data_IF_693402467355
#
_entry.id   IF_693402467355
#
_cell.length_a   1.000
_cell.length_b   1.000
_cell.length_c   1.000
_cell.angle_alpha   90.00
_cell.angle_beta   90.00
_cell.angle_gamma   90.00
#
_symmetry.space_group_name_H-M   'P 1'
#
loop_
_entity.id
_entity.type
_entity.pdbx_description
1 polymer ?
#
# COMPACT_ATOMS: atom_id res chain seq x y z
N UNK A 1 -6.83 19.97 -2.65
CA UNK A 1 -5.97 19.82 -2.63
C UNK A 1 -5.25 21.33 -3.35
N UNK A 2 -3.60 21.47 -3.05
CA UNK A 2 -3.38 22.60 -3.41
C UNK A 2 -2.41 22.54 -4.67
N UNK A 3 -2.18 23.58 -5.58
CA UNK A 3 -1.41 23.24 -6.51
C UNK A 3 0.32 23.22 -5.87
N UNK A 4 0.72 23.58 -4.98
CA UNK A 4 1.70 23.31 -4.64
C UNK A 4 1.94 22.04 -3.85
N UNK A 5 0.99 21.12 -3.08
CA UNK A 5 1.35 20.21 -2.77
C UNK A 5 1.21 19.13 -3.89
N UNK A 6 0.54 19.70 -5.13
CA UNK A 6 0.34 18.32 -6.46
C UNK A 6 2.12 18.41 -6.67
N UNK A 7 3.10 19.81 -7.12
CA UNK A 7 4.09 20.26 -7.72
C UNK A 7 5.02 20.33 -6.57
N UNK A 8 5.01 19.91 -5.50
CA UNK A 8 6.23 19.67 -4.25
C UNK A 8 7.58 19.09 -4.86
N UNK A 9 8.41 19.06 -4.81
CA UNK A 9 9.77 18.62 -4.76
C UNK A 9 10.03 17.27 -3.65
N UNK A 10 9.21 17.19 -2.33
CA UNK A 10 10.10 16.64 -1.46
C UNK A 10 10.79 17.05 -0.92
N UNK A 11 10.61 16.26 0.24
CA UNK A 11 11.95 16.72 1.43
C UNK A 11 12.90 16.09 1.39
N UNK A 12 14.06 16.51 1.52
CA UNK A 12 15.42 15.30 1.89
C UNK A 12 15.63 14.40 3.13
N UNK A 13 14.55 15.05 4.11
CA UNK A 13 14.58 14.74 5.49
C UNK A 13 13.46 14.21 5.73
N UNK A 14 12.99 13.32 6.79
CA UNK A 14 11.37 13.16 7.08
C UNK A 14 11.45 14.20 8.46
N UNK A 15 11.85 14.34 8.83
CA UNK A 15 11.75 15.60 9.15
C UNK A 15 11.15 17.46 9.01
N UNK A 16 11.11 17.34 7.61
CA UNK A 16 11.44 18.39 7.07
C UNK A 16 9.76 18.13 6.00
N UNK A 17 9.54 17.30 6.18
CA UNK A 17 8.22 16.64 5.32
C UNK A 17 7.12 17.49 5.98
N UNK A 18 6.50 18.69 5.49
CA UNK A 18 5.30 19.27 5.92
C UNK A 18 4.24 18.45 6.72
N UNK A 19 3.77 18.95 7.76
CA UNK A 19 2.52 17.73 8.26
C UNK A 19 1.44 17.77 7.45
N UNK A 20 0.85 18.80 6.60
CA UNK A 20 -0.12 18.40 5.46
C UNK A 20 0.23 17.65 4.91
N UNK A 21 1.37 17.02 4.08
CA UNK A 21 1.53 16.13 3.23
C UNK A 21 1.65 15.01 3.80
N UNK A 22 2.40 14.57 5.19
CA UNK A 22 2.10 13.51 5.87
C UNK A 22 0.73 12.99 6.43
N UNK A 23 0.34 13.88 6.66
CA UNK A 23 -1.22 13.84 7.14
C UNK A 23 -2.23 13.46 5.58
N UNK A 24 -1.99 13.85 4.39
CA UNK A 24 -2.48 13.51 3.46
C UNK A 24 -1.88 12.17 3.00
N UNK A 25 -0.74 11.85 2.75
CA UNK A 25 -0.04 10.46 2.80
C UNK A 25 -0.58 9.63 3.46
N UNK A 26 -1.00 9.65 4.22
CA UNK A 26 -1.37 8.47 5.80
C UNK A 26 -2.45 8.81 5.37
N UNK A 27 -3.69 9.28 5.23
CA UNK A 27 -4.86 8.94 4.68
C UNK A 27 -5.06 8.50 3.00
N UNK A 28 -4.18 8.63 2.12
CA UNK A 28 -3.73 7.46 0.97
C UNK A 28 -4.44 8.90 -0.06
N UNK A 29 -4.45 9.94 -0.18
CA UNK A 29 -5.22 11.18 -0.44
C UNK A 29 -3.94 11.64 -1.72
N UNK A 30 -2.77 11.23 -1.63
CA UNK A 30 -1.65 12.28 -2.55
C UNK A 30 -0.45 10.98 -2.59
N UNK A 31 0.13 10.77 -3.68
CA UNK A 31 1.53 9.50 -4.11
C UNK A 31 2.49 10.30 -3.49
N UNK A 32 3.49 9.91 -3.39
CA UNK A 32 4.84 10.35 -2.67
C UNK A 32 5.68 10.32 -3.66
N UNK A 33 6.85 12.36 -3.41
CA UNK A 33 7.03 12.57 -4.99
C UNK A 33 8.65 11.84 -4.66
N UNK A 34 9.10 10.83 -3.35
CA UNK A 34 10.62 10.94 -3.28
C UNK A 34 10.71 9.38 -2.31
N UNK A 35 11.87 9.14 -2.29
CA UNK A 35 11.62 7.99 -0.94
C UNK A 35 12.20 8.56 0.29
N UNK A 36 12.20 9.62 0.71
CA UNK A 36 12.18 9.76 1.99
C UNK A 36 10.27 10.06 2.59
N UNK A 37 9.83 11.03 1.38
CA UNK A 37 8.16 10.17 1.77
C UNK A 37 7.99 8.95 1.37
N UNK A 38 8.07 8.49 0.60
CA UNK A 38 7.86 6.66 0.65
C UNK A 38 8.17 5.72 1.92
N UNK A 39 9.47 5.93 2.50
CA UNK A 39 9.77 5.94 3.65
C UNK A 39 9.14 6.15 5.36
N UNK A 40 8.45 7.91 4.64
CA UNK A 40 7.96 7.89 5.84
C UNK A 40 6.14 7.74 6.46
N UNK A 41 5.34 7.06 5.31
CA UNK A 41 4.19 6.81 5.43
C UNK A 41 4.02 6.24 6.72
N UNK A 42 2.86 6.53 7.67
CA UNK A 42 2.45 5.42 8.53
C UNK A 42 1.82 4.48 7.88
N UNK A 43 1.90 3.58 7.75
CA UNK A 43 1.31 2.20 6.94
C UNK A 43 0.39 1.41 8.12
N UNK A 44 0.43 1.74 9.61
CA UNK A 44 -0.77 1.75 10.49
C UNK A 44 -2.31 2.66 10.52
N UNK A 45 -1.72 4.03 10.07
CA UNK A 45 -2.83 4.86 9.84
C UNK A 45 -3.42 4.62 8.52
N UNK A 46 -2.56 4.76 7.51
CA UNK A 46 -2.71 4.10 6.11
C UNK A 46 -3.83 3.44 6.12
N UNK A 47 -3.79 1.98 6.45
CA UNK A 47 -4.63 0.52 6.41
C UNK A 47 -5.76 1.06 7.18
N UNK A 48 -5.86 2.11 8.48
CA UNK A 48 -6.93 2.61 9.01
C UNK A 48 -7.73 3.49 7.98
N UNK A 49 -7.27 4.29 7.41
CA UNK A 49 -7.72 5.33 6.45
C UNK A 49 -8.86 4.71 5.02
N UNK A 50 -8.08 3.89 4.48
CA UNK A 50 -8.56 2.87 3.52
C UNK A 50 -9.03 2.09 3.33
N UNK A 51 -8.83 0.75 4.14
CA UNK A 51 -9.01 -0.58 4.03
C UNK A 51 -10.81 -0.17 4.76
N UNK A 52 -11.37 0.33 5.31
CA UNK A 52 -13.03 0.26 5.51
C UNK A 52 -13.84 0.73 4.12
N UNK A 53 -13.41 1.49 3.32
CA UNK A 53 -13.88 2.13 2.18
C UNK A 53 -13.83 0.40 1.00
N UNK A 54 -12.50 -0.19 1.04
CA UNK A 54 -12.60 -1.25 0.24
C UNK A 54 -13.32 -2.36 0.96
N UNK A 55 -14.11 -2.44 1.73
CA UNK A 55 -14.80 -3.09 2.56
C UNK A 55 -14.35 -4.07 3.16
N UNK A 56 -13.25 -3.90 3.89
CA UNK A 56 -12.20 -4.84 4.52
C UNK A 56 -12.77 -4.78 6.05
N UNK A 57 -12.86 -6.12 6.37
CA UNK A 57 -13.47 -6.55 7.62
C UNK A 57 -12.60 -5.67 8.72
N UNK A 58 -14.15 -5.11 9.79
CA UNK A 58 -12.74 -4.10 10.23
C UNK A 58 -11.99 -5.10 11.39
N UNK A 59 -12.42 -6.84 11.95
CA UNK A 59 -11.59 -7.40 12.79
C UNK A 59 -10.28 -8.07 12.04
N UNK A 60 -10.49 -7.56 10.45
CA UNK A 60 -8.98 -8.06 9.52
C UNK A 60 -8.01 -7.13 9.90
N UNK A 61 -9.07 -5.49 9.89
CA UNK A 61 -8.29 -4.46 9.89
C UNK A 61 -7.48 -4.22 11.58
N UNK A 62 -7.95 -4.45 12.59
CA UNK A 62 -7.67 -4.29 13.83
C UNK A 62 -6.53 -5.67 14.45
N UNK A 63 -6.51 -6.82 13.20
CA UNK A 63 -5.04 -7.79 12.92
C UNK A 63 -4.11 -7.12 12.62
N UNK A 64 -4.49 -6.51 11.56
CA UNK A 64 -3.14 -6.19 10.73
C UNK A 64 -2.30 -4.90 11.10
N UNK A 65 -3.25 -4.22 12.05
CA UNK A 65 -2.43 -2.78 12.76
C UNK A 65 -1.96 -3.36 13.78
N UNK A 66 -2.34 -4.76 14.32
CA UNK A 66 -1.70 -5.10 15.62
C UNK A 66 -0.17 -6.09 15.49
N UNK A 67 0.08 -6.42 14.39
CA UNK A 67 0.68 -7.11 13.43
C UNK A 67 2.02 -6.25 13.22
N UNK A 68 1.75 -4.82 12.64
CA UNK A 68 2.35 -4.14 12.18
C UNK A 68 3.10 -3.42 13.40
N UNK A 69 2.40 -3.65 14.68
CA UNK A 69 3.29 -3.23 15.58
C UNK A 69 4.00 -3.89 16.31
N UNK A 70 3.75 -5.49 16.36
CA UNK A 70 4.23 -6.40 17.04
C UNK A 70 5.90 -7.09 15.74
N UNK A 71 5.92 -6.02 14.74
CA UNK A 71 6.86 -6.34 14.25
C UNK A 71 8.10 -6.20 14.93
N UNK A 72 9.31 -7.72 14.89
CA UNK A 72 10.66 -7.01 15.57
C UNK A 72 11.59 -6.25 14.55
N UNK A 73 12.06 -6.12 13.29
CA UNK A 73 12.59 -5.34 12.75
C UNK A 73 11.18 -4.73 11.44
N UNK A 74 10.81 -3.84 12.45
CA UNK A 74 10.30 -2.97 11.56
C UNK A 74 10.79 -1.89 10.17
N UNK A 75 10.53 -2.03 9.13
CA UNK A 75 11.09 -1.57 8.38
C UNK A 75 9.45 -1.31 6.97
N UNK A 76 9.09 -0.19 5.85
CA UNK A 76 8.88 -0.16 5.20
C UNK A 76 8.54 -1.11 4.35
N UNK A 77 9.39 -1.97 3.94
CA UNK A 77 9.60 -3.28 3.23
C UNK A 77 8.61 -4.10 3.57
N UNK A 78 9.23 -4.83 4.80
CA UNK A 78 8.57 -5.66 6.13
C UNK A 78 7.06 -4.98 6.12
N UNK A 79 6.65 -4.08 6.38
CA UNK A 79 5.23 -4.29 6.68
C UNK A 79 4.35 -4.15 5.60
N UNK A 80 4.71 -3.34 4.18
CA UNK A 80 4.26 -3.05 3.24
C UNK A 80 4.19 -5.32 2.84
N UNK A 81 5.08 -6.23 3.12
CA UNK A 81 4.89 -7.55 2.62
C UNK A 81 3.88 -8.48 3.41
N UNK A 82 4.17 -7.99 5.07
CA UNK A 82 3.21 -8.22 6.20
C UNK A 82 1.70 -7.85 5.56
N UNK A 83 1.35 -6.40 5.27
CA UNK A 83 -0.03 -6.31 4.65
C UNK A 83 -0.58 -6.79 3.52
N UNK A 84 0.43 -7.13 2.45
CA UNK A 84 -0.22 -7.85 1.51
C UNK A 84 -0.10 -9.47 2.10
N UNK A 85 0.85 -10.38 2.87
CA UNK A 85 0.13 -11.45 3.43
C UNK A 85 -0.57 -11.52 3.79
N UNK A 86 -1.03 -10.69 4.98
CA UNK A 86 -2.56 -11.02 5.81
C UNK A 86 -3.69 -10.87 4.63
N UNK A 87 -3.76 -9.97 3.72
CA UNK A 87 -4.51 -9.81 2.97
C UNK A 87 -4.60 -11.05 1.79
N UNK A 88 -3.29 -11.60 1.70
CA UNK A 88 -3.51 -12.70 0.24
C UNK A 88 -4.55 -13.35 1.70
N UNK A 89 -3.87 -14.02 2.53
CA UNK A 89 -4.02 -15.01 3.94
C UNK A 89 -5.42 -15.15 4.14
N UNK A 90 -6.43 -13.82 3.87
CA UNK A 90 -7.99 -13.82 4.55
C UNK A 90 -8.82 -13.69 3.42
N UNK A 91 -8.05 -13.54 2.27
CA UNK A 91 -8.96 -13.12 1.27
C UNK A 91 -8.66 -14.35 -0.24
N UNK A 92 -7.80 -15.21 -0.33
CA UNK A 92 -7.33 -15.83 -1.51
C UNK A 92 -8.26 -16.59 -1.77
N UNK A 93 -9.02 -17.53 -0.82
CA UNK A 93 -10.16 -18.40 -1.37
C UNK A 93 -11.51 -17.37 -1.33
N UNK A 94 -11.56 -16.16 -1.72
CA UNK A 94 -13.00 -15.40 -1.13
C UNK A 94 -13.39 -15.26 -2.61
N UNK A 95 -14.55 -14.51 -2.50
CA UNK A 95 -15.24 -13.99 -4.24
C UNK A 95 -14.16 -12.78 -4.20
N UNK A 96 -13.95 -11.92 -2.81
CA UNK A 96 -13.27 -10.63 -2.83
C UNK A 96 -12.17 -10.15 -3.14
N UNK A 97 -11.45 -11.64 -3.20
CA UNK A 97 -9.42 -11.56 -3.76
C UNK A 97 -9.61 -10.73 -5.02
N UNK A 98 -10.39 -11.08 -6.28
CA UNK A 98 -10.10 -10.23 -7.35
C UNK A 98 -10.91 -8.90 -7.09
N UNK A 99 -11.57 -8.63 -6.56
CA UNK A 99 -12.17 -6.76 -6.35
C UNK A 99 -11.03 -6.67 -5.77
N UNK A 100 -10.73 -6.56 -4.56
CA UNK A 100 -9.79 -6.53 -3.81
C UNK A 100 -8.22 -6.09 -4.76
N UNK A 101 -7.73 -7.07 -4.99
CA UNK A 101 -6.52 -7.14 -5.69
C UNK A 101 -6.92 -5.79 -6.95
N UNK A 102 -8.12 -5.32 -7.54
CA UNK A 102 -8.12 -4.71 -8.86
C UNK A 102 -8.65 -2.93 -7.85
N UNK A 103 -9.47 -3.05 -6.66
CA UNK A 103 -9.01 -1.63 -5.69
C UNK A 103 -7.60 -1.07 -5.69
N UNK A 104 -6.98 -2.69 -5.06
CA UNK A 104 -5.38 -2.16 -4.26
C UNK A 104 -4.63 -1.47 -5.92
N UNK A 105 -4.35 -2.19 -6.67
CA UNK A 105 -3.51 -1.88 -7.77
C UNK A 105 -4.21 -0.64 -8.77
N UNK A 106 -5.47 0.27 -8.37
CA UNK A 106 -6.15 1.53 -8.81
C UNK A 106 -5.80 2.50 -8.50
N UNK A 107 -5.48 2.14 -7.04
CA UNK A 107 -5.71 3.34 -5.97
C UNK A 107 -5.02 4.11 -6.13
N UNK A 108 -5.36 5.70 -5.89
CA UNK A 108 -4.79 6.76 -6.03
C UNK A 108 -3.48 7.22 -5.23
N UNK A 109 -3.35 6.06 -3.77
CA UNK A 109 -1.94 5.93 -3.09
C UNK A 109 -0.79 4.74 -3.92
N UNK A 110 0.38 5.16 -4.30
CA UNK A 110 1.30 4.37 -4.59
C UNK A 110 1.59 3.55 -3.24
N UNK A 111 1.66 3.75 -2.23
CA UNK A 111 1.81 2.47 -1.34
C UNK A 111 0.76 1.71 -1.10
N UNK A 112 -0.58 1.95 -1.50
CA UNK A 112 -1.32 0.91 -1.35
C UNK A 112 -1.27 -0.03 -2.69
N UNK A 113 -0.92 0.74 -3.93
CA UNK A 113 -0.44 -0.21 -4.84
C UNK A 113 0.41 -1.12 -4.86
N UNK A 114 1.24 -0.77 -3.68
CA UNK A 114 2.29 -1.87 -3.31
C UNK A 114 1.49 -2.86 -2.59
N UNK A 115 0.72 -2.84 -2.17
CA UNK A 115 0.08 -4.19 -1.12
C UNK A 115 -0.39 -5.00 -2.28
N UNK A 116 -0.94 -4.21 -3.25
CA UNK A 116 -1.64 -5.40 -4.55
C UNK A 116 -0.42 -6.25 -5.16
N UNK A 117 1.08 -5.83 -5.01
CA UNK A 117 2.30 -6.27 -5.65
C UNK A 117 2.33 -7.72 -4.81
N UNK A 118 2.12 -7.61 -3.68
CA UNK A 118 2.27 -9.16 -2.74
C UNK A 118 1.28 -9.60 -2.54
N UNK A 119 0.20 -9.03 -2.79
CA UNK A 119 -1.33 -10.07 -2.30
C UNK A 119 -0.87 -10.97 -4.50
N UNK A 120 -0.81 -10.83 -5.50
CA UNK A 120 -0.67 -11.26 -6.19
C UNK A 120 1.13 -12.11 -6.02
N UNK A 121 2.21 -11.94 -5.88
CA UNK A 121 3.20 -12.44 -5.80
C UNK A 121 3.26 -13.36 -4.40
N UNK A 122 2.45 -13.78 -3.76
CA UNK A 122 2.46 -14.35 -2.60
C UNK A 122 1.12 -16.08 -2.91
N UNK A 123 0.68 -15.36 -4.23
CA UNK A 123 -0.07 -16.52 -4.68
C UNK A 123 0.21 -17.86 -5.74
N UNK A 124 0.60 -18.79 -4.93
CA UNK A 124 1.19 -19.82 -5.32
C UNK A 124 0.65 -21.02 -6.01
N UNK A 125 -0.80 -20.81 -6.24
CA UNK A 125 -2.13 -21.38 -6.99
C UNK A 125 -2.11 -21.58 -8.34
N UNK A 126 -1.49 -20.05 -8.56
CA UNK A 126 -1.81 -19.91 -9.99
C UNK A 126 -0.60 -20.07 -10.65
N UNK A 127 -0.95 -20.27 -11.86
CA UNK A 127 0.31 -20.63 -13.13
C UNK A 127 1.42 -18.98 -12.66
N UNK A 128 3.04 -19.26 -13.32
CA UNK A 128 3.63 -17.92 -13.30
C UNK A 128 2.87 -17.03 -14.48
N UNK A 129 2.89 -17.54 -15.35
CA UNK A 129 2.38 -16.83 -16.42
C UNK A 129 0.75 -15.77 -16.04
N UNK A 130 0.24 -16.23 -15.29
CA UNK A 130 -1.33 -15.58 -14.72
C UNK A 130 -0.45 -14.10 -13.44
N UNK A 131 0.24 -14.59 -12.96
CA UNK A 131 1.03 -13.86 -12.00
C UNK A 131 1.65 -12.67 -12.95
N UNK A 132 2.24 -12.96 -13.96
CA UNK A 132 3.02 -11.87 -14.71
C UNK A 132 1.92 -11.33 -15.46
N UNK A 133 0.69 -11.76 -16.00
CA UNK A 133 -0.40 -11.07 -16.34
C UNK A 133 -0.67 -10.03 -15.70
N UNK A 134 -1.29 -10.08 -14.23
CA UNK A 134 -1.61 -9.44 -13.23
C UNK A 134 -0.91 -8.47 -12.50
N UNK A 135 0.52 -8.75 -12.67
CA UNK A 135 1.68 -7.64 -12.46
C UNK A 135 2.17 -6.36 -13.34
N UNK A 136 1.89 -7.07 -14.74
CA UNK A 136 2.19 -5.98 -15.49
C UNK A 136 1.62 -5.14 -15.81
N UNK A 137 0.53 -4.49 -15.53
CA UNK A 137 0.05 -2.89 -14.93
C UNK A 137 0.83 -2.28 -13.96
N UNK A 138 1.37 -3.56 -13.16
CA UNK A 138 1.87 -2.67 -11.72
C UNK A 138 3.74 -2.48 -12.35
N UNK A 139 4.22 -3.03 -13.02
CA UNK A 139 5.38 -3.32 -13.11
C UNK A 139 5.45 -1.92 -14.20
N UNK A 140 4.56 -1.84 -14.77
CA UNK A 140 4.57 -0.60 -15.77
C UNK A 140 3.83 0.81 -15.19
N UNK A 141 4.07 0.82 -13.90
CA UNK A 141 3.34 2.26 -13.10
C UNK A 141 4.35 3.14 -13.30
N UNK A 142 3.53 4.25 -13.37
CA UNK A 142 4.41 5.42 -13.20
C UNK A 142 5.49 5.82 -12.48
N UNK A 143 4.89 5.50 -11.13
CA UNK A 143 5.67 5.54 -9.73
C UNK A 143 6.61 4.73 -9.18
N UNK A 144 8.05 5.55 -8.86
CA UNK A 144 9.35 4.37 -8.62
C UNK A 144 9.02 3.36 -7.49
N UNK A 145 8.15 3.85 -6.83
CA UNK A 145 7.63 2.51 -5.74
C UNK A 145 7.25 1.38 -6.17
N UNK A 146 6.52 1.77 -6.97
CA UNK A 146 5.21 0.56 -7.39
C UNK A 146 6.08 -0.25 -8.49
N UNK A 147 6.82 0.08 -9.70
CA UNK A 147 7.16 -0.81 -10.74
C UNK A 147 8.73 -1.37 -10.58
#
# INVERSE_FOLDING_TARGET
MTEDIKNRKGAQKAVAIPSEVLSLLNAGRIETVNLTEWLAVDHSQLVKSIFPALGIDKNIIEEVVCQIHQQKKPSTMNTIRLIGALLYEKYVHTDLYEPLFKQLSTHLSDSVRCYACYLVALHTEIPLEDKLHKLKPLVADSHFGVR
#
